data_IF_144579248704
#
_entry.id   IF_144579248704
#
_cell.length_a   1.000
_cell.length_b   1.000
_cell.length_c   1.000
_cell.angle_alpha   90.00
_cell.angle_beta   90.00
_cell.angle_gamma   90.00
#
_symmetry.space_group_name_H-M   'P 1'
#
loop_
_entity.id
_entity.type
_entity.pdbx_description
1 polymer ?
#
# COMPACT_ATOMS: atom_id res chain seq x y z
N UNK A 1 -21.63 4.63 13.55
CA UNK A 1 -20.60 4.00 12.09
C UNK A 1 -19.28 4.51 12.46
N UNK A 2 -18.90 4.32 12.50
CA UNK A 2 -16.93 4.85 12.47
C UNK A 2 -16.96 4.60 10.96
N UNK A 3 -16.80 5.50 10.26
CA UNK A 3 -16.49 6.25 8.85
C UNK A 3 -14.74 5.85 8.94
N UNK A 4 -14.24 5.72 8.37
CA UNK A 4 -12.42 5.60 7.92
C UNK A 4 -12.36 6.67 8.13
N UNK A 5 -11.61 7.38 9.28
CA UNK A 5 -10.87 9.00 9.14
C UNK A 5 -9.61 8.95 8.11
N UNK A 6 -10.49 9.63 7.11
CA UNK A 6 -9.23 10.30 6.07
C UNK A 6 -9.57 11.72 5.71
N UNK A 7 -8.55 12.16 4.95
CA UNK A 7 -8.27 13.05 4.36
C UNK A 7 -7.90 13.40 3.03
N UNK A 8 -8.86 14.09 1.92
CA UNK A 8 -8.59 14.31 0.21
C UNK A 8 -7.61 15.47 0.54
N UNK A 9 -6.48 15.19 -0.18
CA UNK A 9 -5.28 16.11 -0.28
C UNK A 9 -5.36 16.41 -1.95
N UNK A 10 -6.37 17.10 -2.07
CA UNK A 10 -6.44 18.31 -3.58
C UNK A 10 -5.69 19.57 -3.78
N UNK A 11 -5.25 20.02 -2.47
CA UNK A 11 -4.56 21.31 -2.50
C UNK A 11 -3.22 21.64 -1.55
N UNK A 12 -2.44 22.19 -2.28
CA UNK A 12 -1.12 22.51 -1.92
C UNK A 12 -1.04 22.49 -0.05
N UNK A 13 -2.08 23.59 0.67
CA UNK A 13 -2.36 23.39 1.86
C UNK A 13 -2.77 22.64 2.60
N UNK A 14 -3.31 21.46 2.18
CA UNK A 14 -3.84 20.02 2.62
C UNK A 14 -2.32 19.35 2.50
N UNK A 15 -1.41 19.52 1.36
CA UNK A 15 -0.27 18.61 1.21
C UNK A 15 0.63 19.07 2.24
N UNK A 16 0.28 20.75 2.71
CA UNK A 16 1.67 20.98 3.26
C UNK A 16 1.72 20.37 4.72
N UNK A 17 0.24 20.10 5.44
CA UNK A 17 -0.56 19.76 6.30
C UNK A 17 0.00 17.79 6.44
N UNK A 18 -0.28 17.16 5.86
CA UNK A 18 0.02 16.37 5.27
C UNK A 18 1.61 16.02 5.73
N UNK A 19 2.42 16.36 4.81
CA UNK A 19 3.48 16.42 5.08
C UNK A 19 4.45 16.51 6.69
N UNK A 20 3.32 18.40 7.07
CA UNK A 20 3.70 17.85 8.70
C UNK A 20 3.65 16.84 9.89
N UNK A 21 2.62 16.35 9.03
CA UNK A 21 1.90 15.07 10.23
C UNK A 21 2.79 13.99 10.05
N UNK A 22 3.95 13.94 8.44
CA UNK A 22 4.72 13.17 8.65
C UNK A 22 5.99 12.90 9.01
N UNK A 23 5.96 14.15 9.44
CA UNK A 23 7.52 14.46 9.44
C UNK A 23 8.53 14.03 10.74
N UNK A 24 7.60 13.56 11.83
CA UNK A 24 8.56 12.33 12.72
C UNK A 24 7.93 11.05 12.46
N UNK A 25 7.24 10.21 11.27
CA UNK A 25 7.32 9.15 11.60
C UNK A 25 7.85 8.09 11.18
N UNK A 26 8.19 7.06 11.60
CA UNK A 26 8.86 6.23 11.53
C UNK A 26 8.60 5.44 10.59
N UNK A 27 7.32 4.89 10.27
CA UNK A 27 6.54 3.74 9.39
C UNK A 27 5.38 4.43 8.93
N UNK A 28 5.35 4.10 7.83
CA UNK A 28 4.46 4.65 7.03
C UNK A 28 3.50 3.18 5.78
N UNK A 29 2.30 3.31 6.27
CA UNK A 29 1.28 2.24 5.00
C UNK A 29 1.08 3.31 4.01
N UNK A 30 1.49 2.84 3.18
CA UNK A 30 1.22 2.87 1.59
C UNK A 30 0.67 2.30 1.01
N UNK A 31 -0.03 2.74 -0.14
CA UNK A 31 -0.73 1.70 -1.11
C UNK A 31 -1.41 3.33 -2.75
N UNK A 32 -1.45 2.45 -3.61
CA UNK A 32 -1.33 3.45 -4.70
C UNK A 32 -2.71 2.97 -5.49
N UNK A 33 -3.49 4.08 -6.37
CA UNK A 33 -4.44 3.71 -6.68
C UNK A 33 -4.97 4.94 -8.66
N UNK A 34 -5.03 3.37 -9.42
CA UNK A 34 -4.76 4.42 -10.65
C UNK A 34 -5.12 3.25 -12.21
N UNK A 35 -5.56 3.61 -13.40
CA UNK A 35 -5.60 2.85 -14.18
C UNK A 35 -4.39 2.22 -14.75
N UNK A 36 -4.68 1.12 -14.72
CA UNK A 36 -4.02 0.09 -15.50
C UNK A 36 -2.15 0.60 -14.38
N UNK A 37 -2.31 0.63 -13.66
CA UNK A 37 -1.08 1.25 -12.59
C UNK A 37 0.04 0.63 -12.80
N UNK A 38 1.08 1.18 -13.34
CA UNK A 38 2.07 0.39 -14.00
C UNK A 38 2.60 1.95 -14.71
N UNK A 39 4.44 1.53 -15.30
CA UNK A 39 5.07 2.27 -16.06
C UNK A 39 4.29 3.24 -17.29
N UNK A 40 3.19 2.30 -17.68
CA UNK A 40 1.58 2.55 -19.31
C UNK A 40 0.90 3.06 -18.71
N UNK A 41 0.68 3.24 -17.40
CA UNK A 41 -0.73 3.80 -16.87
C UNK A 41 -1.13 4.91 -16.00
N UNK A 42 -1.89 5.31 -15.36
CA UNK A 42 -1.96 6.56 -14.84
C UNK A 42 -1.71 5.65 -13.35
N UNK A 43 -1.45 7.30 -12.70
CA UNK A 43 -1.31 7.03 -10.72
C UNK A 43 -1.76 8.22 -10.70
N UNK A 44 -3.44 7.84 -9.85
CA UNK A 44 -4.30 8.62 -9.82
C UNK A 44 -4.77 9.75 -8.04
N UNK A 45 -4.08 8.33 -7.03
CA UNK A 45 -3.96 8.21 -5.09
C UNK A 45 -2.78 7.46 -4.60
N UNK A 46 -2.49 8.17 -4.05
CA UNK A 46 -1.86 7.64 -2.96
C UNK A 46 -2.17 7.84 -1.65
N UNK A 47 -2.43 6.64 -1.16
CA UNK A 47 -2.84 6.54 0.05
C UNK A 47 -1.61 6.15 1.28
N UNK A 48 -2.01 7.66 2.79
CA UNK A 48 -0.83 7.36 3.31
C UNK A 48 -1.43 7.25 4.41
N UNK A 49 -1.08 6.44 5.62
CA UNK A 49 -1.17 5.95 7.22
C UNK A 49 -0.15 5.81 7.75
N UNK A 50 0.35 6.89 8.47
CA UNK A 50 1.79 6.70 9.43
C UNK A 50 1.38 5.85 11.21
N UNK A 51 2.72 5.17 11.29
CA UNK A 51 2.01 4.55 12.76
C UNK A 51 1.68 5.23 13.65
N UNK A 52 0.66 4.57 14.74
CA UNK A 52 0.36 5.14 15.51
C UNK A 52 -0.89 6.79 15.50
N UNK A 53 -1.03 6.71 14.02
CA UNK A 53 -2.07 7.54 13.70
C UNK A 53 -3.07 6.79 12.98
N UNK A 54 -4.40 7.80 13.52
CA UNK A 54 -5.78 7.60 12.98
C UNK A 54 -6.27 7.67 11.84
N UNK A 55 -5.64 8.79 11.13
CA UNK A 55 -5.89 10.12 10.32
C UNK A 55 -5.14 9.40 9.15
N UNK A 56 -5.76 9.07 8.03
CA UNK A 56 -5.43 8.52 6.22
C UNK A 56 -5.14 9.76 5.86
N UNK A 57 -4.09 9.41 4.66
CA UNK A 57 -3.82 11.11 3.84
C UNK A 57 -4.22 10.23 2.27
N UNK A 58 -5.29 10.48 2.01
CA UNK A 58 -5.32 10.55 0.37
C UNK A 58 -5.12 11.88 -0.37
N UNK A 59 -3.64 11.51 -1.00
CA UNK A 59 -3.26 12.11 -2.30
C UNK A 59 -3.88 12.43 -3.28
N UNK A 60 -4.86 13.05 -4.16
CA UNK A 60 -4.75 13.48 -5.20
C UNK A 60 -3.94 13.95 -6.48
N UNK A 61 -3.36 13.16 -7.00
CA UNK A 61 -2.08 12.95 -8.26
C UNK A 61 -2.85 13.13 -9.39
N UNK A 62 -3.95 13.17 -9.50
CA UNK A 62 -4.51 13.72 -10.55
C UNK A 62 -4.99 15.45 -10.51
N UNK A 63 -5.20 15.95 -9.66
CA UNK A 63 -5.34 17.26 -9.62
C UNK A 63 -4.36 17.96 -9.35
N UNK A 64 -3.02 17.43 -8.00
CA UNK A 64 -2.07 18.11 -8.10
C UNK A 64 -1.03 17.71 -8.48
N UNK A 65 -0.92 16.56 -9.85
CA UNK A 65 0.33 16.25 -10.67
C UNK A 65 1.26 16.08 -10.02
N UNK A 66 2.61 16.73 -10.67
CA UNK A 66 3.94 16.52 -9.73
C UNK A 66 4.04 17.32 -8.76
N UNK A 67 3.18 18.11 -8.67
CA UNK A 67 3.40 19.04 -7.13
C UNK A 67 2.99 17.96 -5.72
N UNK A 68 2.13 17.11 -5.45
CA UNK A 68 1.76 15.54 -5.15
C UNK A 68 3.66 15.24 -4.32
N UNK A 69 4.22 15.49 -5.32
CA UNK A 69 6.32 14.76 -4.62
C UNK A 69 7.19 15.60 -4.63
N UNK A 70 6.98 16.90 -5.25
CA UNK A 70 7.56 17.88 -5.79
C UNK A 70 7.70 18.80 -4.49
N UNK A 71 6.63 19.68 -4.14
CA UNK A 71 6.32 20.58 -3.35
C UNK A 71 7.11 20.03 -2.11
N UNK A 72 7.60 20.78 -1.34
CA UNK A 72 7.91 20.76 0.04
C UNK A 72 7.58 21.45 0.73
N UNK A 73 6.84 20.33 2.19
CA UNK A 73 6.29 21.45 3.30
C UNK A 73 6.97 22.34 4.07
N UNK A 74 6.82 22.73 5.23
CA UNK A 74 6.95 23.20 6.04
C UNK A 74 8.47 22.94 6.96
N UNK A 75 8.73 21.38 6.86
CA UNK A 75 10.31 21.17 7.68
C UNK A 75 10.55 21.24 6.01
N UNK A 76 10.64 21.32 5.09
CA UNK A 76 11.60 21.31 4.25
C UNK A 76 11.54 20.31 3.19
N UNK A 77 10.70 18.93 3.25
CA UNK A 77 11.05 17.78 2.81
C UNK A 77 9.43 17.47 1.95
N UNK A 78 9.86 17.15 0.84
CA UNK A 78 8.72 17.13 -0.14
C UNK A 78 8.19 14.93 0.50
N UNK A 79 6.86 15.02 -0.26
CA UNK A 79 6.61 13.57 -0.26
C UNK A 79 7.19 12.26 -1.27
N UNK A 80 8.07 12.89 -2.16
CA UNK A 80 9.40 12.61 -2.81
C UNK A 80 10.35 11.58 -1.46
N UNK A 81 10.91 13.05 -1.15
CA UNK A 81 12.43 12.98 0.40
C UNK A 81 11.27 11.95 1.09
N UNK A 82 10.27 11.62 1.79
CA UNK A 82 10.09 10.66 2.31
C UNK A 82 9.74 9.37 2.06
N UNK A 83 9.42 9.29 0.54
CA UNK A 83 9.39 7.45 0.46
C UNK A 83 10.74 6.96 -0.18
N UNK A 84 11.57 7.97 -0.67
CA UNK A 84 13.30 7.87 -0.77
C UNK A 84 14.36 7.63 0.60
N UNK A 85 13.43 7.74 1.61
CA UNK A 85 14.07 8.19 3.02
C UNK A 85 14.45 6.47 3.68
N UNK A 86 15.33 6.50 3.73
CA UNK A 86 15.97 5.16 4.33
C UNK A 86 15.35 5.11 5.77
N UNK A 87 15.06 6.10 6.48
CA UNK A 87 15.10 5.98 7.98
C UNK A 87 13.68 6.00 7.82
N UNK A 88 12.41 5.90 7.38
CA UNK A 88 11.56 5.35 7.18
C UNK A 88 11.09 4.95 6.58
N UNK A 89 10.43 3.55 7.05
CA UNK A 89 9.86 1.75 6.91
C UNK A 89 8.63 2.70 5.64
N UNK A 90 8.80 1.93 4.54
CA UNK A 90 7.45 1.92 3.76
C UNK A 90 6.93 0.63 4.10
N UNK A 91 5.48 0.59 4.48
CA UNK A 91 4.75 -0.88 4.13
C UNK A 91 3.81 -1.21 3.25
N UNK A 92 4.09 -2.08 2.11
CA UNK A 92 2.95 -2.09 1.27
C UNK A 92 2.74 -3.37 1.43
N UNK A 93 1.27 -3.55 0.61
CA UNK A 93 1.26 -4.99 0.20
C UNK A 93 1.66 -5.22 -0.85
N UNK A 94 2.14 -5.96 -1.46
CA UNK A 94 2.53 -5.97 -3.04
C UNK A 94 2.68 -4.98 -3.48
N UNK A 95 4.07 -3.99 -3.52
CA UNK A 95 5.01 -3.02 -3.80
C UNK A 95 5.34 -2.87 -5.49
N UNK A 96 5.02 -4.22 -6.24
CA UNK A 96 5.86 -4.15 -7.40
C UNK A 96 5.28 -3.26 -8.11
N UNK A 97 3.73 -2.79 -8.78
CA UNK A 97 3.71 -2.24 -9.84
C UNK A 97 3.33 -0.81 -8.98
N UNK A 98 3.30 -0.41 -8.05
CA UNK A 98 3.53 1.15 -7.28
C UNK A 98 4.47 1.58 -7.38
N UNK A 99 5.81 1.01 -7.24
CA UNK A 99 7.13 0.90 -7.39
C UNK A 99 7.27 1.08 -8.44
N UNK A 100 6.81 0.05 -9.55
CA UNK A 100 6.98 0.52 -11.50
C UNK A 100 6.30 2.04 -11.71
N UNK A 101 4.93 2.44 -11.03
CA UNK A 101 4.86 3.62 -11.30
C UNK A 101 5.47 4.96 -10.66
N UNK A 102 5.48 4.75 -9.75
CA UNK A 102 6.25 5.54 -8.78
C UNK A 102 7.96 6.35 -9.41
N UNK A 103 8.74 4.67 -9.62
CA UNK A 103 9.77 5.11 -10.82
C UNK A 103 9.49 6.16 -11.89
N UNK A 104 8.84 4.98 -13.05
CA UNK A 104 8.66 5.44 -13.82
C UNK A 104 7.75 7.02 -14.65
N UNK A 105 6.86 7.42 -13.75
CA UNK A 105 5.77 8.33 -13.81
C UNK A 105 6.64 9.35 -13.31
N UNK A 106 7.17 9.33 -12.20
CA UNK A 106 7.33 10.47 -11.20
C UNK A 106 9.00 10.64 -10.11
N UNK A 107 10.03 9.06 -11.31
CA UNK A 107 11.06 8.89 -11.11
C UNK A 107 11.64 8.74 -9.34
N UNK A 108 10.94 8.44 -8.90
CA UNK A 108 10.71 8.24 -7.61
C UNK A 108 11.57 6.79 -6.98
N UNK A 109 12.43 6.87 -6.17
CA UNK A 109 13.13 5.10 -6.01
C UNK A 109 13.03 5.15 -4.72
N UNK A 110 11.54 4.45 -4.38
CA UNK A 110 11.65 3.64 -2.56
C UNK A 110 12.86 3.10 -2.07
N UNK A 111 12.80 3.47 -0.82
CA UNK A 111 13.96 2.71 0.21
C UNK A 111 13.06 2.21 1.32
N UNK A 112 14.14 1.74 1.74
CA UNK A 112 13.32 0.53 3.33
C UNK A 112 11.84 0.54 3.34
N UNK A 113 11.95 -0.66 2.08
CA UNK A 113 10.42 -0.95 1.77
C UNK A 113 9.94 -2.54 2.75
N UNK A 114 9.32 -2.96 3.28
CA UNK A 114 8.86 -3.91 3.76
C UNK A 114 7.65 -4.56 3.49
N UNK A 115 7.71 -5.28 2.22
CA UNK A 115 6.39 -5.89 2.04
C UNK A 115 5.48 -7.02 2.34
N UNK A 116 4.05 -6.70 3.02
CA UNK A 116 3.42 -7.24 3.79
C UNK A 116 2.99 -9.01 3.36
N UNK A 117 3.17 -8.64 1.77
CA UNK A 117 2.76 -10.27 1.46
C UNK A 117 4.02 -11.13 1.89
N UNK A 118 5.48 -10.71 1.80
CA UNK A 118 6.48 -11.49 2.14
C UNK A 118 6.26 -12.19 3.61
N UNK A 119 6.45 -11.13 4.42
CA UNK A 119 5.77 -11.43 5.84
C UNK A 119 4.74 -12.16 5.75
N UNK A 120 3.52 -12.17 4.93
CA UNK A 120 2.55 -13.11 5.56
C UNK A 120 3.03 -14.87 4.50
N UNK A 121 3.81 -14.53 3.24
CA UNK A 121 4.84 -16.21 3.39
C UNK A 121 5.42 -16.51 4.33
N UNK A 122 6.01 -15.66 4.78
CA UNK A 122 6.97 -16.26 6.00
C UNK A 122 6.67 -17.06 7.38
N UNK A 123 4.92 -16.53 7.42
CA UNK A 123 4.28 -16.90 8.40
C UNK A 123 3.92 -18.07 7.92
N UNK A 124 3.20 -18.19 7.05
CA UNK A 124 2.92 -19.42 6.31
C UNK A 124 4.26 -20.70 6.10
N UNK A 125 5.69 -20.14 5.94
CA UNK A 125 6.45 -20.91 5.69
C UNK A 125 6.94 -21.74 6.70
N UNK A 126 7.08 -20.53 7.88
CA UNK A 126 7.46 -20.89 9.24
C UNK A 126 6.75 -22.23 10.09
N UNK A 127 5.41 -22.43 9.57
CA UNK A 127 4.53 -23.25 9.92
C UNK A 127 4.42 -25.06 9.84
N UNK A 128 4.30 -25.99 10.29
CA UNK A 128 4.69 -27.18 9.65
C UNK A 128 3.94 -27.70 8.36
N UNK A 129 4.57 -28.22 7.62
CA UNK A 129 3.97 -28.59 6.19
C UNK A 129 4.74 -28.33 5.28
N UNK A 130 4.09 -28.18 3.88
CA UNK A 130 4.51 -27.47 2.65
C UNK A 130 4.68 -26.53 2.39
N UNK A 131 5.74 -25.96 1.92
CA UNK A 131 5.89 -24.72 1.77
C UNK A 131 4.67 -23.89 1.00
N UNK A 132 4.32 -22.98 1.18
CA UNK A 132 3.49 -22.34 0.08
C UNK A 132 3.77 -21.74 -1.23
N UNK A 133 3.22 -22.34 -1.85
CA UNK A 133 3.58 -22.29 -3.41
C UNK A 133 3.12 -20.77 -3.77
N UNK A 134 1.79 -20.01 -3.56
CA UNK A 134 1.09 -19.12 -4.08
C UNK A 134 0.83 -17.74 -3.19
N UNK A 135 1.58 -16.77 -3.23
CA UNK A 135 1.11 -15.55 -2.87
C UNK A 135 -0.53 -15.29 -2.18
N UNK A 136 -1.11 -14.73 -1.42
CA UNK A 136 -2.05 -14.64 -0.88
C UNK A 136 -2.34 -12.68 -0.88
N UNK A 137 -3.65 -12.91 -1.59
CA UNK A 137 -4.08 -11.35 -1.48
C UNK A 137 -4.29 -10.61 -0.15
N UNK A 138 -4.47 -9.37 -0.22
CA UNK A 138 -4.55 -8.50 0.87
C UNK A 138 -6.09 -8.75 1.59
N UNK A 139 -7.57 -8.82 1.05
CA UNK A 139 -8.17 -9.08 1.78
C UNK A 139 -8.51 -10.66 2.66
N UNK A 140 -7.74 -11.47 1.78
CA UNK A 140 -7.76 -12.83 2.65
C UNK A 140 -6.72 -13.09 3.68
N UNK A 141 -5.39 -11.97 3.75
CA UNK A 141 -4.73 -11.64 4.51
C UNK A 141 -5.19 -11.33 5.83
N UNK A 142 -5.61 -10.23 5.51
CA UNK A 142 -6.85 -9.14 6.46
C UNK A 142 -8.10 -10.26 7.36
N UNK A 143 -8.64 -11.19 6.41
CA UNK A 143 -9.31 -11.53 6.93
C UNK A 143 -8.96 -13.01 8.45
N UNK A 144 -8.11 -13.47 7.84
CA UNK A 144 -7.50 -14.55 8.38
C UNK A 144 -6.07 -13.91 9.52
N UNK A 145 -5.97 -12.72 9.34
CA UNK A 145 -4.87 -12.36 10.60
C UNK A 145 -5.39 -10.82 11.64
N UNK A 146 -6.30 -10.26 11.00
CA UNK A 146 -6.48 -9.07 11.35
C UNK A 146 -8.28 -8.99 12.05
N UNK A 147 -9.16 -9.83 11.13
CA UNK A 147 -10.39 -9.86 11.53
C UNK A 147 -10.48 -10.23 12.87
N UNK A 148 -10.27 -11.53 13.34
CA UNK A 148 -10.28 -12.42 14.40
C UNK A 148 -9.82 -10.95 15.79
N UNK A 149 -8.98 -10.41 15.56
CA UNK A 149 -8.95 -9.11 16.83
C UNK A 149 -9.68 -8.25 16.75
N UNK A 150 -10.69 -7.86 15.98
CA UNK A 150 -11.50 -7.04 16.02
C UNK A 150 -13.02 -7.21 16.38
N UNK A 151 -13.96 -6.35 16.13
CA UNK A 151 -15.33 -6.55 16.46
C UNK A 151 -15.82 -6.99 15.36
N UNK A 152 -16.87 -7.67 15.67
CA UNK A 152 -17.64 -8.12 14.33
C UNK A 152 -18.74 -7.23 13.48
N UNK A 153 -18.54 -5.87 14.29
CA UNK A 153 -19.34 -4.31 13.70
C UNK A 153 -18.10 -4.19 13.02
N UNK A 154 -16.52 -4.08 13.27
CA UNK A 154 -15.58 -3.36 12.10
C UNK A 154 -15.56 -4.30 10.99
N UNK A 155 -15.76 -5.96 11.29
CA UNK A 155 -15.46 -6.70 10.50
C UNK A 155 -16.52 -6.14 9.09
N UNK A 156 -17.56 -6.08 9.48
CA UNK A 156 -18.71 -5.83 8.34
C UNK A 156 -18.86 -4.94 7.68
N UNK A 157 -18.72 -3.65 8.73
CA UNK A 157 -18.03 -2.67 7.79
C UNK A 157 -16.77 -2.28 6.69
N UNK A 158 -15.74 -3.02 7.07
CA UNK A 158 -14.97 -3.04 6.32
C UNK A 158 -15.62 -4.01 5.02
N UNK A 159 -16.03 -4.87 5.13
CA UNK A 159 -15.83 -6.20 4.21
C UNK A 159 -17.61 -5.16 3.63
N UNK A 160 -18.09 -4.13 4.15
CA UNK A 160 -19.11 -3.72 3.40
C UNK A 160 -18.62 -2.20 2.52
N UNK A 161 -17.66 -1.66 2.82
CA UNK A 161 -16.78 -0.75 2.16
C UNK A 161 -16.33 -1.29 0.79
N UNK A 162 -15.40 -2.43 1.07
CA UNK A 162 -14.90 -3.19 0.15
C UNK A 162 -15.57 -3.38 -0.79
N UNK A 163 -16.98 -3.90 -0.71
CA UNK A 163 -17.58 -4.64 -1.71
C UNK A 163 -18.11 -3.01 -2.31
N UNK A 164 -18.53 -2.28 -1.56
CA UNK A 164 -19.08 -0.92 -2.44
C UNK A 164 -18.54 -0.20 -3.30
N UNK A 165 -16.91 -0.29 -2.56
CA UNK A 165 -15.68 0.24 -3.77
C UNK A 165 -15.35 -0.88 -4.51
N UNK A 166 -15.31 -1.97 -4.67
CA UNK A 166 -14.89 -3.02 -5.97
C UNK A 166 -16.10 -2.79 -6.56
N UNK A 167 -17.68 -2.83 -6.55
CA UNK A 167 -18.26 -2.53 -7.58
C UNK A 167 -18.48 -1.36 -8.62
N UNK A 168 -18.02 0.03 -7.81
CA UNK A 168 -17.23 0.95 -8.99
C UNK A 168 -16.16 0.56 -9.60
N UNK A 169 -14.89 0.19 -9.25
CA UNK A 169 -14.05 0.07 -10.50
C UNK A 169 -13.85 -0.98 -11.00
N UNK A 170 -14.05 -2.27 -10.84
CA UNK A 170 -13.78 -3.73 -10.73
C UNK A 170 -14.71 -4.17 -11.87
N UNK A 171 -13.90 -3.95 -13.02
CA UNK A 171 -14.93 -4.48 -14.67
C UNK A 171 -15.57 -5.84 -14.50
N UNK A 172 -15.06 -6.95 -13.69
CA UNK A 172 -15.75 -8.40 -13.02
C UNK A 172 -16.87 -8.09 -12.31
N UNK A 173 -17.00 -7.18 -11.74
CA UNK A 173 -18.22 -6.31 -11.36
C UNK A 173 -19.41 -5.50 -11.62
N UNK A 174 -18.72 -5.03 -13.03
CA UNK A 174 -19.88 -3.88 -13.82
C UNK A 174 -19.20 -2.36 -13.51
N UNK A 175 -17.51 -2.42 -13.13
CA UNK A 175 -17.19 -0.90 -12.60
C UNK A 175 -15.99 -0.60 -13.53
N UNK A 176 -15.36 0.29 -13.94
CA UNK A 176 -14.35 0.69 -14.57
C UNK A 176 -13.15 1.36 -14.01
N UNK A 177 -12.09 0.97 -14.69
CA UNK A 177 -10.74 1.42 -13.17
C UNK A 177 -10.76 3.07 -13.74
N UNK A 178 -11.61 4.00 -14.47
CA UNK A 178 -11.38 5.57 -14.56
C UNK A 178 -12.23 5.73 -13.90
N UNK A 179 -12.89 5.42 -12.76
CA UNK A 179 -13.66 6.07 -11.61
C UNK A 179 -12.20 6.47 -11.02
N UNK A 180 -11.23 5.75 -10.62
CA UNK A 180 -9.43 6.73 -10.21
C UNK A 180 -9.25 8.26 -10.77
N UNK A 181 -9.54 8.32 -11.96
CA UNK A 181 -8.94 9.63 -13.17
C UNK A 181 -10.46 10.85 -12.52
N UNK A 182 -11.94 10.08 -12.24
CA UNK A 182 -12.75 11.35 -12.61
C UNK A 182 -12.79 12.04 -11.08
N UNK A 183 -13.01 13.25 -11.39
CA UNK A 183 -13.07 14.46 -10.49
C UNK A 183 -14.49 14.96 -10.51
N UNK A 184 -15.52 15.35 -8.89
CA UNK A 184 -14.81 15.05 -7.90
C UNK A 184 -14.77 13.78 -7.75
N UNK A 185 -13.48 13.29 -6.67
CA UNK A 185 -13.72 11.84 -6.04
C UNK A 185 -14.83 11.29 -5.80
N UNK A 186 -15.50 10.08 -6.20
CA UNK A 186 -16.68 9.61 -5.17
C UNK A 186 -16.17 9.42 -4.11
N UNK A 187 -17.32 9.63 -2.47
CA UNK A 187 -16.92 9.33 -1.77
C UNK A 187 -16.78 7.85 -1.53
N UNK A 188 -17.45 6.82 -2.26
CA UNK A 188 -17.35 5.58 -1.94
C UNK A 188 -15.70 4.94 -2.60
N UNK A 189 -15.47 5.31 -3.70
CA UNK A 189 -14.06 5.15 -3.93
C UNK A 189 -13.15 5.80 -3.05
N UNK A 190 -13.05 6.98 -2.36
CA UNK A 190 -12.35 7.30 -1.58
C UNK A 190 -12.43 6.87 -0.04
N UNK A 191 -13.49 6.49 0.45
CA UNK A 191 -13.89 5.50 1.46
C UNK A 191 -12.93 4.10 1.18
N UNK A 192 -13.20 3.09 -0.21
CA UNK A 192 -12.32 2.11 -0.24
C UNK A 192 -10.80 2.12 -0.73
N UNK A 193 -10.46 3.96 -0.97
CA UNK A 193 -8.97 3.46 -1.03
C UNK A 193 -8.09 3.93 0.41
N UNK A 194 -9.02 4.61 1.32
CA UNK A 194 -8.73 4.54 2.67
C UNK A 194 -8.43 3.41 3.51
N UNK A 195 -8.93 2.40 3.35
CA UNK A 195 -9.33 0.72 3.98
C UNK A 195 -8.03 0.23 3.28
N UNK A 196 -7.25 0.43 2.33
CA UNK A 196 -6.12 -0.69 2.03
C UNK A 196 -5.22 -0.08 2.44
N UNK A 197 -4.70 1.23 3.33
CA UNK A 197 -3.82 1.11 4.01
C UNK A 197 -4.15 1.09 5.49
N UNK A 198 -5.54 1.30 5.98
CA UNK A 198 -6.04 1.62 7.25
C UNK A 198 -5.44 0.35 8.25
N UNK A 199 -5.69 -0.89 7.76
CA UNK A 199 -5.21 -1.90 8.82
C UNK A 199 -3.86 -2.43 8.14
N UNK A 200 -2.87 -2.07 7.48
CA UNK A 200 -1.45 -2.27 7.11
C UNK A 200 -0.76 -2.72 8.40
N UNK A 201 -0.36 -1.82 9.00
CA UNK A 201 -0.22 -1.55 10.37
C UNK A 201 -0.96 -2.89 11.58
N UNK A 202 -1.91 -3.21 12.06
CA UNK A 202 -2.36 -4.23 12.34
C UNK A 202 -2.37 -5.46 11.58
N UNK A 203 -2.29 -5.18 10.74
CA UNK A 203 -1.24 -6.68 9.67
C UNK A 203 0.27 -7.10 9.97
N UNK A 204 0.67 -6.38 10.00
CA UNK A 204 2.18 -5.94 10.60
C UNK A 204 1.82 -6.60 11.88
N UNK A 205 1.55 -6.20 12.89
CA UNK A 205 1.39 -6.54 14.15
C UNK A 205 1.17 -7.67 14.58
N UNK A 206 -0.17 -8.76 14.01
CA UNK A 206 -0.65 -9.62 13.96
C UNK A 206 0.38 -10.39 13.02
N UNK A 207 1.35 -10.67 12.05
CA UNK A 207 2.08 -11.84 11.12
C UNK A 207 3.12 -11.34 12.08
N UNK A 208 4.08 -10.55 12.64
CA UNK A 208 5.52 -10.57 13.38
C UNK A 208 5.19 -11.08 14.58
N UNK A 209 3.75 -11.59 15.41
CA UNK A 209 3.47 -12.06 16.50
C UNK A 209 3.40 -13.98 15.84
N UNK A 210 3.10 -14.02 15.12
CA UNK A 210 3.07 -15.48 14.51
C UNK A 210 4.67 -15.89 14.02
N UNK A 211 5.22 -15.43 13.51
CA UNK A 211 6.49 -15.49 13.41
C UNK A 211 7.38 -16.13 14.51
N UNK A 212 7.34 -15.29 15.33
CA UNK A 212 8.11 -15.36 15.96
C UNK A 212 9.65 -15.33 16.34
N UNK A 213 10.49 -16.07 17.45
CA UNK A 213 11.99 -16.14 17.19
C UNK A 213 12.84 -16.81 16.20
N UNK A 214 12.02 -17.34 15.65
CA UNK A 214 12.51 -18.21 13.78
C UNK A 214 12.48 -16.57 13.24
N UNK A 215 12.06 -15.85 13.16
CA UNK A 215 11.75 -14.35 12.07
C UNK A 215 12.99 -13.88 11.83
N UNK A 216 14.04 -14.06 12.54
CA UNK A 216 15.15 -13.05 12.94
C UNK A 216 16.02 -13.44 11.10
N UNK A 217 16.12 -14.40 10.56
CA UNK A 217 16.42 -14.64 9.40
C UNK A 217 15.25 -14.14 8.32
N UNK A 218 14.17 -14.15 8.38
CA UNK A 218 13.12 -13.61 8.00
C UNK A 218 12.69 -12.34 7.59
N UNK A 219 13.35 -11.52 8.59
CA UNK A 219 12.89 -9.80 8.72
C UNK A 219 14.09 -9.78 7.40
N UNK A 220 15.44 -10.52 7.35
CA UNK A 220 16.08 -10.18 6.37
C UNK A 220 15.88 -10.56 5.04
N UNK A 221 15.34 -11.68 4.87
CA UNK A 221 14.72 -12.19 3.68
C UNK A 221 14.23 -11.38 3.06
N UNK A 222 12.74 -10.74 3.93
CA UNK A 222 11.55 -9.81 3.34
C UNK A 222 12.16 -8.33 2.82
N UNK A 223 13.13 -7.98 4.03
CA UNK A 223 14.13 -6.91 3.51
C UNK A 223 15.13 -6.45 1.78
N UNK A 224 15.26 -7.91 1.97
CA UNK A 224 16.22 -8.12 0.86
C UNK A 224 15.47 -8.91 -0.87
N UNK A 225 14.24 -9.32 -0.32
CA UNK A 225 13.18 -9.60 -1.46
C UNK A 225 12.21 -8.53 -1.88
N UNK A 226 11.98 -7.52 -0.95
CA UNK A 226 11.32 -6.10 -1.22
C UNK A 226 12.51 -4.86 -2.08
N UNK A 227 13.40 -4.96 -1.86
CA UNK A 227 14.14 -4.17 -2.41
C UNK A 227 14.71 -4.83 -3.62
N UNK A 228 14.68 -6.63 -4.28
CA UNK A 228 14.67 -7.04 -5.14
C UNK A 228 13.24 -6.80 -6.07
N UNK A 229 11.99 -6.50 -5.29
CA UNK A 229 10.77 -6.33 -5.79
C UNK A 229 10.61 -4.58 -6.57
N UNK A 230 11.44 -3.88 -5.68
CA UNK A 230 11.56 -2.43 -5.88
C UNK A 230 12.85 -2.43 -7.10
N UNK A 231 13.49 -3.27 -6.99
CA UNK A 231 14.57 -3.22 -8.27
C UNK A 231 13.88 -3.60 -9.74
N UNK A 232 13.23 -4.19 -9.55
CA UNK A 232 12.31 -4.73 -11.08
C UNK A 232 11.56 -3.50 -11.83
N UNK A 233 11.17 -2.42 -10.64
CA UNK A 233 10.45 -1.05 -11.88
C UNK A 233 11.64 -1.11 -12.80
N UNK A 234 13.18 -0.82 -12.36
CA UNK A 234 13.85 -0.89 -12.93
C UNK A 234 14.66 -1.16 -14.37
N UNK A 235 13.81 -2.26 -14.27
CA UNK A 235 14.29 -3.36 -15.55
C UNK A 235 13.15 -3.30 -17.08
N UNK A 236 14.24 -3.13 -17.68
CA UNK A 236 13.34 -2.89 -19.13
C UNK A 236 12.08 -3.99 -19.36
N UNK A 237 12.21 -5.23 -18.84
CA UNK A 237 11.46 -6.45 -19.32
C UNK A 237 10.74 -6.46 -18.23
N UNK A 238 9.90 -5.60 -17.50
CA UNK A 238 9.66 -5.61 -16.65
C UNK A 238 8.03 -6.27 -17.28
N UNK A 239 7.41 -6.91 -16.37
CA UNK A 239 5.82 -7.54 -16.59
C UNK A 239 4.26 -7.12 -15.99
N UNK A 240 3.93 -5.85 -15.82
CA UNK A 240 3.11 -5.53 -15.12
C UNK A 240 2.09 -6.59 -14.46
N UNK A 241 1.68 -7.16 -15.74
CA UNK A 241 0.42 -8.52 -15.15
C UNK A 241 0.97 -9.55 -15.61
N UNK A 242 1.89 -10.51 -15.55
CA UNK A 242 2.61 -11.73 -15.76
C UNK A 242 1.75 -12.53 -14.11
N UNK A 243 1.55 -13.48 -14.58
CA UNK A 243 1.17 -15.11 -14.16
C UNK A 243 2.73 -15.13 -12.87
N UNK A 244 3.83 -15.18 -13.04
CA UNK A 244 5.13 -15.34 -12.06
C UNK A 244 4.59 -14.46 -10.99
N UNK A 245 3.97 -13.34 -10.93
CA UNK A 245 2.97 -12.17 -9.86
C UNK A 245 2.75 -12.89 -8.54
N UNK A 246 1.57 -14.07 -9.04
CA UNK A 246 1.37 -14.88 -8.17
C UNK A 246 2.26 -16.06 -7.31
N UNK A 247 3.36 -16.02 -7.72
CA UNK A 247 4.15 -17.05 -7.02
C UNK A 247 5.01 -16.65 -6.09
N UNK A 248 5.22 -17.66 -4.57
CA UNK A 248 6.22 -16.94 -3.91
C UNK A 248 7.62 -16.89 -4.42
N UNK A 249 8.87 -16.15 -3.50
CA UNK A 249 9.90 -16.05 -3.98
C UNK A 249 10.34 -17.45 -4.29
N UNK A 250 11.47 -17.87 -5.21
CA UNK A 250 12.19 -19.00 -4.98
C UNK A 250 12.84 -19.29 -3.29
N UNK A 251 13.17 -20.26 -3.38
CA UNK A 251 13.98 -20.87 -2.01
C UNK A 251 12.54 -20.09 -0.73
N UNK A 252 12.10 -19.65 -0.73
CA UNK A 252 11.07 -19.55 0.41
C UNK A 252 9.90 -20.37 1.14
#
# INVERSE_FOLDING_TARGET
MSSTNFVLVDTLPLLHSCLAALANTTSLAVDLEGVALCRSGTLCLVQLKASGSDVIWLIDVVVLGASAFEESGPGGKSLKRVLESRSVKKIFFDVRNDSDALFNLFGITLANVYDLQLLEVAVRSSQPGRPPRFLKGLVPSLETYVAPLKSAAVVRNWGRVKEAGLRLFAPERGGRYEVFEERPLAPAVAEYCAQDVALLHDLEIALKRMIGSAGRNWEQRIYAESLVRVGCARQANYVPRGQHKALVPTNW
#
